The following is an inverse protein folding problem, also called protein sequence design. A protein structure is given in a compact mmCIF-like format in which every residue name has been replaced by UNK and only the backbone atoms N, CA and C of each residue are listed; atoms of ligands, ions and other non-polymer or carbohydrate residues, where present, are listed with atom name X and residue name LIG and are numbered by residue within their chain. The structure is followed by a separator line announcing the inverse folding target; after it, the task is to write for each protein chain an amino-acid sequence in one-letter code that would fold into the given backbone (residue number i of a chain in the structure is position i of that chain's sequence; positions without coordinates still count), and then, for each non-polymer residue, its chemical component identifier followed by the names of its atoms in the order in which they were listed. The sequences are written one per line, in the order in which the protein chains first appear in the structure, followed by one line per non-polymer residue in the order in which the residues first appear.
data_IF_454456422656
#
_entry.id   IF_454456422656
#
_cell.length_a   1.000
_cell.length_b   1.000
_cell.length_c   1.000
_cell.angle_alpha   90.00
_cell.angle_beta   90.00
_cell.angle_gamma   90.00
#
_symmetry.space_group_name_H-M   'P 1'
#
loop_
_entity.id
_entity.type
_entity.pdbx_description
1 polymer ?
#
# COMPACT_ATOMS: atom_id res chain seq x y z
N UNK A 1 -0.19 -8.20 8.44
CA UNK A 1 -1.02 -8.66 8.23
C UNK A 1 -2.54 -9.63 8.93
N UNK A 2 -1.79 -10.43 9.40
CA UNK A 2 -2.64 -11.24 11.14
C UNK A 2 -2.92 -10.63 12.23
N UNK A 3 -2.48 -10.04 12.40
CA UNK A 3 -2.12 -8.66 13.65
C UNK A 3 -2.89 -7.82 13.46
N UNK A 4 -2.59 -7.29 11.83
CA UNK A 4 -3.46 -6.22 11.75
C UNK A 4 -4.90 -6.31 11.87
N UNK A 5 -5.74 -7.46 11.41
CA UNK A 5 -7.02 -7.70 10.76
C UNK A 5 -7.61 -8.03 12.26
N UNK A 6 -6.38 -9.14 13.24
CA UNK A 6 -6.84 -9.00 14.33
C UNK A 6 -7.32 -8.17 15.88
N UNK A 7 -6.61 -7.72 15.54
CA UNK A 7 -6.50 -5.41 16.05
C UNK A 7 -7.37 -5.19 15.57
N UNK A 8 -7.74 -4.98 14.35
CA UNK A 8 -9.04 -3.86 13.90
C UNK A 8 -10.35 -4.63 14.38
N UNK A 9 -10.29 -6.05 14.21
CA UNK A 9 -11.81 -7.09 15.00
C UNK A 9 -11.96 -6.91 16.60
N UNK A 10 -10.72 -7.04 17.18
CA UNK A 10 -10.58 -6.15 18.71
C UNK A 10 -10.95 -4.57 19.24
N UNK A 11 -10.74 -4.01 18.16
CA UNK A 11 -10.83 -2.40 18.67
C UNK A 11 -9.32 -2.12 19.30
N UNK A 12 -8.13 -2.81 19.26
CA UNK A 12 -6.84 -2.64 19.15
C UNK A 12 -6.06 -1.76 18.49
N UNK A 13 -6.60 -0.80 18.32
CA UNK A 13 -5.69 0.41 17.53
C UNK A 13 -4.01 0.43 17.24
N UNK A 14 -2.89 0.03 17.91
CA UNK A 14 -1.98 -0.11 18.04
C UNK A 14 -1.37 -1.83 17.62
N UNK A 15 -1.95 -2.84 17.31
CA UNK A 15 -2.32 -4.10 16.65
C UNK A 15 -2.92 -3.67 15.25
N UNK A 16 -3.49 -2.89 14.94
CA UNK A 16 -4.28 -2.26 13.68
C UNK A 16 -3.02 -1.82 12.96
N UNK A 17 -2.31 -0.81 13.73
CA UNK A 17 -1.53 0.08 12.98
C UNK A 17 0.09 -0.45 13.08
N UNK A 18 0.39 0.33 14.34
CA UNK A 18 1.96 -0.47 14.35
C UNK A 18 2.58 -1.75 14.53
N UNK A 19 1.97 -2.46 15.13
CA UNK A 19 2.33 -3.99 15.07
C UNK A 19 1.50 -4.97 13.68
N UNK A 20 1.01 -4.22 13.26
CA UNK A 20 -0.06 -4.83 12.12
C UNK A 20 0.38 -4.29 10.83
N UNK A 21 -0.35 -3.03 10.06
CA UNK A 21 -0.10 -2.16 8.73
C UNK A 21 1.33 -1.92 8.68
N UNK A 22 1.44 -1.18 9.72
CA UNK A 22 3.21 -0.52 9.30
C UNK A 22 4.48 -1.62 9.07
N UNK A 23 4.55 -2.74 9.84
CA UNK A 23 5.58 -3.72 9.73
C UNK A 23 5.23 -4.33 8.36
N UNK A 24 3.88 -4.41 7.95
CA UNK A 24 3.43 -4.95 6.20
C UNK A 24 4.01 -3.96 5.53
N UNK A 25 3.87 -2.88 5.33
CA UNK A 25 4.49 -1.92 4.31
C UNK A 25 5.99 -2.11 5.18
N UNK A 26 6.32 -1.59 6.45
CA UNK A 26 8.13 -1.91 6.53
C UNK A 26 8.92 -3.58 6.07
N UNK A 27 7.82 -4.57 6.01
CA UNK A 27 8.63 -5.90 5.64
C UNK A 27 8.50 -5.53 4.05
N UNK A 28 7.60 -5.07 3.12
CA UNK A 28 7.18 -5.12 2.06
C UNK A 28 9.08 -3.67 1.37
N UNK A 29 8.66 -2.99 1.72
CA UNK A 29 9.53 -1.65 1.08
C UNK A 29 10.93 -1.49 1.57
N UNK A 30 11.19 -2.68 2.46
CA UNK A 30 12.80 -2.40 3.05
C UNK A 30 13.47 -3.76 3.37
N UNK A 31 12.35 -5.30 3.48
CA UNK A 31 13.16 -6.20 3.17
C UNK A 31 12.94 -7.00 1.99
N UNK A 32 12.15 -6.78 1.34
CA UNK A 32 11.26 -8.12 0.53
C UNK A 32 11.85 -6.72 -1.16
N UNK A 33 11.49 -5.98 -1.51
CA UNK A 33 11.93 -5.35 -2.41
C UNK A 33 13.87 -5.10 -2.68
N UNK A 34 14.70 -5.23 -1.98
CA UNK A 34 15.83 -5.43 -1.50
C UNK A 34 15.92 -7.33 -1.84
N UNK A 35 15.11 -7.99 -1.37
CA UNK A 35 15.18 -9.30 -1.30
C UNK A 35 14.96 -9.39 -3.26
N UNK A 36 13.86 -9.04 -3.41
CA UNK A 36 13.71 -9.37 -4.88
C UNK A 36 14.91 -9.18 -5.84
N UNK A 37 15.63 -7.91 -5.43
CA UNK A 37 16.46 -7.28 -6.20
C UNK A 37 18.09 -8.28 -6.51
N UNK A 38 18.58 -8.98 -5.04
CA UNK A 38 19.24 -9.54 -4.90
C UNK A 38 19.12 -11.05 -5.62
N UNK A 39 17.88 -11.11 -6.05
CA UNK A 39 17.77 -12.46 -6.62
C UNK A 39 18.45 -12.72 -7.96
N UNK A 40 18.90 -11.35 -8.88
CA UNK A 40 19.23 -11.40 -10.19
C UNK A 40 17.80 -11.53 -10.50
N UNK A 41 17.19 -12.30 -10.91
CA UNK A 41 15.48 -12.35 -10.98
C UNK A 41 15.33 -11.25 -12.36
N UNK A 42 15.31 -11.20 -13.71
CA UNK A 42 15.14 -10.14 -14.31
C UNK A 42 13.56 -9.50 -14.78
N UNK A 43 12.99 -10.50 -14.71
CA UNK A 43 11.53 -10.81 -14.71
C UNK A 43 11.21 -10.07 -13.69
N UNK A 44 11.44 -10.67 -12.44
CA UNK A 44 11.00 -10.04 -10.55
C UNK A 44 11.64 -8.74 -10.87
N UNK A 45 12.56 -8.21 -11.06
CA UNK A 45 12.90 -7.09 -10.67
C UNK A 45 12.04 -6.11 -11.98
N UNK A 46 12.15 -6.18 -13.30
CA UNK A 46 11.32 -5.91 -14.00
C UNK A 46 9.92 -6.05 -13.66
N UNK A 47 9.46 -6.20 -12.76
CA UNK A 47 7.82 -7.05 -12.94
C UNK A 47 7.24 -5.63 -11.60
N UNK A 48 8.22 -5.42 -10.36
CA UNK A 48 8.37 -4.75 -9.17
C UNK A 48 8.56 -3.46 -9.80
N UNK A 49 9.23 -2.68 -10.32
CA UNK A 49 10.09 -1.75 -10.77
C UNK A 49 8.91 -1.24 -11.64
N UNK A 50 8.52 -1.83 -12.39
CA UNK A 50 7.26 -1.52 -13.18
C UNK A 50 6.22 -1.10 -11.90
N UNK A 51 5.55 -1.95 -11.28
CA UNK A 51 4.92 -1.89 -10.35
C UNK A 51 5.07 -0.47 -9.34
N UNK A 52 6.35 -0.36 -8.90
CA UNK A 52 6.04 0.72 -8.33
C UNK A 52 6.20 1.97 -8.97
N UNK A 53 6.28 2.02 -10.28
CA UNK A 53 6.91 3.34 -11.06
C UNK A 53 5.03 3.82 -11.67
N UNK A 54 4.29 2.25 -12.11
CA UNK A 54 3.25 2.93 -12.78
C UNK A 54 1.67 3.04 -11.80
N UNK A 55 1.76 2.01 -11.10
CA UNK A 55 0.71 1.37 -9.80
C UNK A 55 0.44 2.82 -9.28
N UNK A 56 -0.44 3.60 -9.54
CA UNK A 56 -1.19 4.94 -8.65
C UNK A 56 -1.26 4.32 -7.16
N UNK A 57 -1.46 3.44 -6.60
CA UNK A 57 -1.20 3.03 -5.01
C UNK A 57 0.25 3.29 -4.60
N UNK A 58 1.49 3.54 -5.78
CA UNK A 58 2.55 3.27 -5.39
C UNK A 58 3.03 4.47 -5.71
N UNK A 59 2.68 5.54 -6.17
CA UNK A 59 3.05 6.78 -7.24
C UNK A 59 3.39 7.80 -6.13
N UNK A 60 2.88 7.94 -4.46
CA UNK A 60 3.13 8.58 -3.32
C UNK A 60 4.41 8.58 -2.56
N UNK A 61 5.62 7.68 -3.53
CA UNK A 61 6.71 7.61 -2.87
C UNK A 61 7.87 8.41 -4.02
N UNK A 62 7.59 8.32 -5.03
CA UNK A 62 8.20 9.13 -6.16
C UNK A 62 7.94 10.74 -6.03
N UNK A 63 6.91 11.26 -5.37
CA UNK A 63 6.36 12.76 -5.39
C UNK A 63 6.69 13.37 -3.96
N UNK A 64 7.06 14.57 -4.80
CA UNK A 64 7.04 15.58 -3.74
C UNK A 64 5.67 15.67 -2.56
N UNK A 65 6.44 15.56 -1.01
CA UNK A 65 5.54 15.60 0.05
C UNK A 65 4.26 17.05 0.15
N UNK A 66 4.79 18.20 -0.21
CA UNK A 66 4.02 19.25 -0.74
C UNK A 66 2.84 19.10 -1.58
N UNK A 67 2.75 18.90 -2.62
CA UNK A 67 2.30 18.26 -3.70
C UNK A 67 0.59 16.73 -3.08
N UNK A 68 1.89 15.95 -1.86
CA UNK A 68 0.65 14.65 -1.73
C UNK A 68 -0.46 15.19 -0.38
N UNK A 69 0.33 16.33 0.64
CA UNK A 69 -0.21 17.12 1.68
C UNK A 69 -1.62 17.62 0.51
N UNK A 70 -1.77 18.34 -0.33
CA UNK A 70 -2.42 19.26 -1.04
C UNK A 70 -3.97 18.07 -1.84
N UNK A 71 -3.01 17.08 -1.97
CA UNK A 71 -4.23 16.12 -2.82
C UNK A 71 -4.95 15.07 -1.63
N UNK A 72 -4.25 15.02 -0.69
CA UNK A 72 -5.14 14.58 0.70
C UNK A 72 -5.87 15.22 1.45
N UNK A 73 -5.78 16.71 0.94
CA UNK A 73 -6.63 17.58 1.39
C UNK A 73 -7.92 18.21 0.76
N UNK A 74 -7.45 18.12 -0.89
CA UNK A 74 -8.56 18.00 -1.81
C UNK A 74 -9.41 17.20 -1.94
N UNK A 75 -9.30 15.91 -1.38
CA UNK A 75 -9.91 14.64 -1.45
C UNK A 75 -9.41 13.95 -2.86
N UNK A 76 -8.40 14.52 -4.02
CA UNK A 76 -7.77 13.89 -4.80
C UNK A 76 -7.40 12.61 -5.15
N UNK A 77 -7.05 12.62 -3.64
CA UNK A 77 -5.59 10.80 -3.28
C UNK A 77 -7.00 10.34 -3.17
N UNK A 78 -8.40 10.56 -2.35
CA UNK A 78 -9.51 9.21 -1.95
C UNK A 78 -10.22 8.60 -3.31
N UNK A 79 -10.11 9.93 -3.76
CA UNK A 79 -10.84 9.06 -5.27
C UNK A 79 -9.82 7.78 -5.59
N UNK A 80 -8.92 7.56 -5.92
CA UNK A 80 -8.17 6.81 -6.25
C UNK A 80 -8.39 5.18 -5.60
N UNK A 81 -8.97 5.57 -4.25
CA UNK A 81 -9.34 4.23 -3.77
C UNK A 81 -10.78 4.17 -3.72
N UNK A 82 -11.57 4.75 -4.30
CA UNK A 82 -12.94 4.76 -4.56
C UNK A 82 -13.79 3.41 -5.13
N UNK A 83 -12.89 3.07 -5.80
CA UNK A 83 -13.27 1.54 -6.87
C UNK A 83 -13.12 0.52 -5.08
N UNK A 84 -12.34 0.37 -4.39
CA UNK A 84 -12.55 -0.47 -3.57
C UNK A 84 -13.62 -0.44 -2.53
N UNK A 85 -14.41 0.45 -2.28
CA UNK A 85 -15.26 0.53 -1.13
C UNK A 85 -16.86 0.63 -2.10
N UNK A 86 -16.59 0.08 -3.57
CA UNK A 86 -18.28 0.06 -4.57
C UNK A 86 -19.09 -1.24 -3.24
N UNK A 87 -19.64 -1.40 -3.17
CA UNK A 87 -20.80 -2.27 -2.57
C UNK A 87 -20.73 -2.98 -4.08
N UNK A 88 -20.46 -4.75 -3.37
CA UNK A 88 -20.78 -5.33 -4.84
C UNK A 88 -21.99 -5.63 -5.48
N UNK A 89 -21.94 -5.20 -6.68
CA UNK A 89 -23.20 -4.92 -7.15
C UNK A 89 -24.38 -6.70 -6.93
N UNK A 90 -25.16 -6.17 -6.51
CA UNK A 90 -25.61 -7.27 -6.27
C UNK A 90 -26.27 -8.26 -7.74
N UNK A 91 -25.23 -9.28 -7.44
CA UNK A 91 -25.59 -10.34 -8.03
C UNK A 91 -26.78 -11.06 -7.36
N UNK A 92 -28.07 -11.22 -7.66
CA UNK A 92 -28.98 -12.17 -7.18
C UNK A 92 -28.31 -14.12 -7.85
#
# INVERSE_FOLDING_TARGET
GRRARHGAAMMGPDYTWWHGIYEVGQHFYFKFLPEVRATGDMEAITYIDNLLANDPLHQWLSRPTAELKEEIRSGKMQELYKDFFQPVSGGK
#
